data_IF_649362713551
#
_entry.id   IF_649362713551
#
_cell.length_a   1.000
_cell.length_b   1.000
_cell.length_c   1.000
_cell.angle_alpha   90.00
_cell.angle_beta   90.00
_cell.angle_gamma   90.00
#
_symmetry.space_group_name_H-M   'P 1'
#
loop_
_entity.id
_entity.type
_entity.pdbx_description
1 polymer ?
#
# COMPACT_ATOMS: atom_id res chain seq x y z
N UNK A 1 -16.92 -6.55 -18.38
CA UNK A 1 -15.89 -6.74 -16.98
C UNK A 1 -15.76 -5.51 -17.04
N UNK A 2 -15.80 -4.85 -15.32
CA UNK A 2 -15.07 -3.93 -14.70
C UNK A 2 -13.28 -3.49 -14.86
N UNK A 3 -13.02 -2.05 -15.44
CA UNK A 3 -11.35 -2.70 -15.70
C UNK A 3 -10.12 -2.60 -15.25
N UNK A 4 -10.72 -2.47 -13.70
CA UNK A 4 -9.76 -3.43 -12.32
C UNK A 4 -9.98 -4.65 -12.45
N UNK A 5 -10.99 -5.37 -13.24
CA UNK A 5 -10.79 -6.85 -13.28
C UNK A 5 -10.09 -7.20 -14.72
N UNK A 6 -9.97 -6.38 -15.65
CA UNK A 6 -9.11 -6.78 -16.58
C UNK A 6 -7.80 -6.52 -16.51
N UNK A 7 -7.37 -5.60 -15.75
CA UNK A 7 -5.89 -5.44 -15.08
C UNK A 7 -5.37 -6.62 -14.50
N UNK A 8 -6.23 -7.48 -13.35
CA UNK A 8 -5.88 -7.98 -12.66
C UNK A 8 -5.92 -9.18 -13.80
N UNK A 9 -6.84 -9.79 -14.90
CA UNK A 9 -6.45 -11.16 -15.21
C UNK A 9 -5.47 -10.99 -16.10
N UNK A 10 -5.17 -9.85 -16.87
CA UNK A 10 -3.78 -9.03 -17.45
C UNK A 10 -2.45 -9.29 -16.60
N UNK A 11 -2.48 -9.37 -15.35
CA UNK A 11 -1.68 -9.50 -14.04
C UNK A 11 -1.54 -11.35 -14.33
N UNK A 12 -2.63 -11.96 -13.74
CA UNK A 12 -2.76 -13.35 -13.69
C UNK A 12 -1.86 -13.62 -15.01
N UNK A 13 -2.73 -13.70 -16.12
CA UNK A 13 -2.03 -14.05 -17.13
C UNK A 13 -0.52 -13.97 -17.44
N UNK A 14 -0.02 -12.49 -17.72
CA UNK A 14 1.83 -12.58 -17.22
C UNK A 14 2.36 -13.46 -16.34
N UNK A 15 1.66 -13.33 -14.99
CA UNK A 15 2.12 -14.51 -14.00
C UNK A 15 2.28 -16.10 -14.64
N UNK A 16 1.17 -16.23 -15.10
CA UNK A 16 1.31 -17.52 -15.62
C UNK A 16 2.36 -17.92 -17.19
N UNK A 17 2.64 -16.78 -17.20
CA UNK A 17 3.55 -16.72 -18.53
C UNK A 17 4.97 -16.89 -17.77
N UNK A 18 5.39 -15.95 -16.96
CA UNK A 18 6.83 -16.52 -16.31
C UNK A 18 6.56 -17.66 -15.67
N UNK A 19 5.74 -18.27 -15.23
CA UNK A 19 5.69 -19.78 -14.74
C UNK A 19 6.25 -20.56 -15.90
N UNK A 20 5.44 -20.30 -16.86
CA UNK A 20 5.62 -20.98 -18.35
C UNK A 20 7.39 -21.00 -18.82
N UNK A 21 7.33 -20.03 -19.14
CA UNK A 21 9.15 -20.34 -19.25
C UNK A 21 10.32 -20.60 -18.07
N UNK A 22 9.73 -19.96 -16.86
CA UNK A 22 10.81 -20.99 -15.65
C UNK A 22 10.66 -22.07 -15.93
N UNK A 23 9.53 -23.03 -15.96
CA UNK A 23 9.09 -24.48 -16.30
C UNK A 23 9.65 -24.92 -17.21
N UNK A 24 9.77 -23.99 -18.46
CA UNK A 24 10.71 -24.59 -19.67
C UNK A 24 12.61 -24.37 -18.98
N UNK A 25 12.89 -23.58 -18.63
CA UNK A 25 14.12 -23.40 -18.29
C UNK A 25 14.50 -24.58 -17.46
N UNK A 26 13.45 -24.97 -16.38
CA UNK A 26 13.98 -25.84 -15.92
C UNK A 26 13.75 -27.46 -16.27
N UNK A 27 13.46 -27.47 -17.30
CA UNK A 27 13.21 -29.18 -17.86
C UNK A 27 14.36 -29.37 -18.92
N UNK A 28 14.68 -27.77 -19.76
CA UNK A 28 15.53 -28.33 -20.37
C UNK A 28 16.80 -28.28 -19.53
N UNK A 29 17.25 -27.76 -18.56
CA UNK A 29 18.49 -28.16 -17.80
C UNK A 29 18.18 -29.83 -17.15
N UNK A 30 17.20 -30.42 -17.07
CA UNK A 30 17.11 -31.56 -16.76
C UNK A 30 17.58 -32.02 -17.92
N UNK A 31 16.61 -31.84 -19.09
CA UNK A 31 17.46 -32.90 -20.20
C UNK A 31 18.65 -32.95 -20.51
N UNK A 32 19.53 -31.58 -20.51
CA UNK A 32 20.85 -31.59 -20.41
C UNK A 32 21.82 -32.40 -19.30
N UNK A 33 21.20 -32.45 -18.23
CA UNK A 33 21.89 -33.51 -17.19
C UNK A 33 21.90 -35.14 -17.64
N UNK A 34 20.70 -35.65 -17.94
CA UNK A 34 20.27 -36.39 -18.67
C UNK A 34 21.28 -37.07 -19.72
N UNK A 35 21.04 -36.00 -20.44
CA UNK A 35 21.98 -36.27 -22.18
C UNK A 35 23.53 -36.51 -21.67
N UNK A 36 23.88 -35.80 -20.69
CA UNK A 36 25.56 -35.61 -20.07
C UNK A 36 25.43 -37.51 -19.56
N UNK A 37 24.64 -37.29 -18.77
CA UNK A 37 24.34 -38.81 -18.17
C UNK A 37 24.61 -40.17 -19.29
N UNK A 38 23.85 -39.88 -20.64
CA UNK A 38 24.16 -40.92 -21.62
C UNK A 38 25.43 -41.19 -22.53
N UNK A 39 25.75 -39.81 -22.67
CA UNK A 39 27.24 -39.63 -22.79
C UNK A 39 28.41 -40.44 -22.08
N UNK A 40 28.24 -40.16 -21.20
CA UNK A 40 29.11 -40.60 -20.13
C UNK A 40 29.34 -42.17 -20.01
N UNK A 41 27.58 -42.87 -19.77
CA UNK A 41 27.43 -44.10 -20.11
C UNK A 41 27.66 -44.91 -20.81
N UNK A 42 27.33 -44.33 -22.20
CA UNK A 42 27.86 -44.85 -23.13
C UNK A 42 29.54 -45.03 -23.40
N UNK A 43 30.13 -43.72 -22.78
CA UNK A 43 31.68 -44.12 -22.64
C UNK A 43 32.18 -45.02 -22.41
N UNK A 44 31.90 -45.60 -21.22
CA UNK A 44 31.27 -46.62 -20.00
C UNK A 44 31.98 -47.75 -20.56
N UNK A 45 30.01 -47.58 -21.15
CA UNK A 45 30.02 -48.94 -22.06
C UNK A 45 31.03 -49.81 -23.43
N UNK A 46 31.56 -48.84 -23.92
CA UNK A 46 32.66 -48.57 -24.51
C UNK A 46 34.03 -49.30 -24.04
N UNK A 47 34.24 -48.96 -22.98
CA UNK A 47 35.17 -49.63 -22.13
C UNK A 47 35.42 -50.31 -22.37
N UNK A 48 34.17 -50.88 -21.27
CA UNK A 48 33.92 -52.56 -20.97
C UNK A 48 33.66 -53.62 -22.02
N UNK A 49 33.53 -53.17 -23.26
CA UNK A 49 33.09 -54.06 -24.02
C UNK A 49 34.36 -54.12 -25.24
N UNK A 50 35.57 -53.02 -25.16
CA UNK A 50 36.58 -53.05 -25.99
C UNK A 50 37.37 -54.04 -25.90
N UNK A 51 37.85 -54.57 -25.10
CA UNK A 51 38.66 -55.63 -25.40
C UNK A 51 37.86 -56.80 -25.77
N UNK A 52 36.57 -57.31 -25.52
CA UNK A 52 35.96 -58.67 -26.19
C UNK A 52 36.04 -58.37 -27.44
N UNK A 53 35.63 -57.00 -28.07
CA UNK A 53 35.37 -56.45 -29.21
C UNK A 53 36.81 -56.83 -30.37
N UNK A 54 37.68 -56.74 -29.50
CA UNK A 54 39.40 -56.92 -29.90
C UNK A 54 39.81 -58.06 -30.34
N UNK A 55 39.53 -58.55 -29.39
CA UNK A 55 39.40 -60.40 -29.56
C UNK A 55 38.45 -60.91 -30.15
N UNK A 56 37.40 -60.31 -30.92
CA UNK A 56 37.03 -60.89 -32.18
C UNK A 56 34.89 -61.13 -31.41
N UNK A 57 34.70 -60.56 -30.46
CA UNK A 57 33.67 -61.15 -29.88
C UNK A 57 32.57 -60.08 -31.00
N UNK A 58 31.65 -60.67 -31.14
CA UNK A 58 30.23 -60.37 -31.98
C UNK A 58 29.40 -59.38 -31.59
N UNK A 59 29.02 -59.50 -29.98
CA UNK A 59 28.14 -58.72 -28.93
C UNK A 59 28.68 -57.65 -28.44
N UNK A 60 30.03 -58.08 -28.30
CA UNK A 60 31.12 -56.91 -27.57
C UNK A 60 30.97 -55.92 -29.15
N UNK A 61 31.26 -56.36 -30.02
CA UNK A 61 31.11 -55.33 -31.09
C UNK A 61 29.79 -54.49 -31.22
N UNK A 62 28.53 -55.61 -31.45
CA UNK A 62 27.26 -54.92 -31.52
C UNK A 62 27.23 -53.73 -30.47
N UNK A 63 27.45 -53.78 -28.95
CA UNK A 63 27.19 -53.16 -27.84
C UNK A 63 28.07 -51.95 -28.06
N UNK A 64 29.37 -51.86 -28.56
CA UNK A 64 30.52 -50.43 -28.84
C UNK A 64 29.74 -49.53 -29.73
N UNK A 65 28.82 -50.58 -31.10
CA UNK A 65 28.40 -49.37 -31.99
C UNK A 65 26.71 -49.16 -31.60
N UNK A 66 26.31 -49.64 -31.21
CA UNK A 66 25.01 -49.31 -30.34
C UNK A 66 25.24 -48.06 -29.28
N UNK A 67 26.59 -47.78 -28.61
CA UNK A 67 26.91 -47.20 -27.78
C UNK A 67 27.64 -45.65 -28.42
N UNK A 68 28.35 -46.04 -29.35
CA UNK A 68 28.22 -44.81 -30.52
C UNK A 68 27.28 -43.99 -30.93
N UNK A 69 26.02 -44.89 -31.18
CA UNK A 69 25.06 -44.01 -32.23
C UNK A 69 24.26 -43.16 -30.68
N UNK A 70 24.22 -43.86 -29.68
CA UNK A 70 23.83 -43.47 -28.69
C UNK A 70 24.77 -41.86 -27.96
N UNK A 71 25.72 -41.98 -27.72
CA UNK A 71 26.75 -40.87 -27.37
C UNK A 71 26.42 -39.92 -28.67
N UNK A 72 26.34 -39.98 -30.17
CA UNK A 72 26.26 -38.95 -30.96
C UNK A 72 24.75 -38.45 -31.04
N UNK A 73 24.22 -39.05 -30.64
CA UNK A 73 22.48 -38.36 -30.47
C UNK A 73 22.64 -37.79 -29.08
N UNK A 74 23.04 -38.14 -28.23
CA UNK A 74 23.22 -37.72 -26.84
C UNK A 74 23.83 -36.62 -27.13
N UNK A 75 25.26 -35.73 -27.47
CA UNK A 75 25.82 -35.37 -28.33
C UNK A 75 25.11 -33.99 -29.25
N UNK A 76 24.41 -34.28 -29.89
CA UNK A 76 24.04 -33.74 -30.79
C UNK A 76 22.57 -32.83 -30.09
N UNK A 77 21.91 -33.84 -29.19
CA UNK A 77 20.97 -32.95 -28.12
C UNK A 77 21.26 -32.15 -27.19
N UNK A 78 22.84 -31.85 -27.01
CA UNK A 78 23.18 -31.27 -26.48
C UNK A 78 23.18 -30.02 -26.54
N UNK A 79 23.79 -29.50 -27.80
CA UNK A 79 24.29 -28.76 -28.83
C UNK A 79 22.53 -27.90 -29.15
N UNK A 80 21.67 -29.07 -29.23
CA UNK A 80 19.93 -28.11 -29.84
C UNK A 80 19.60 -27.64 -28.50
N UNK A 81 19.77 -28.37 -27.21
CA UNK A 81 19.62 -27.62 -25.85
C UNK A 81 20.08 -26.57 -25.43
N UNK A 82 21.35 -26.29 -25.94
CA UNK A 82 22.41 -25.43 -25.94
C UNK A 82 21.39 -23.59 -26.17
N UNK A 83 20.76 -24.19 -27.36
CA UNK A 83 19.98 -23.22 -28.31
C UNK A 83 18.44 -22.86 -27.71
N UNK A 84 18.15 -24.15 -27.36
CA UNK A 84 16.86 -23.89 -27.07
C UNK A 84 16.70 -23.43 -25.38
N UNK A 85 17.83 -23.61 -24.74
CA UNK A 85 18.19 -22.68 -22.72
C UNK A 85 18.25 -21.18 -23.51
N UNK A 86 19.32 -21.06 -24.40
CA UNK A 86 19.49 -19.41 -24.84
C UNK A 86 18.03 -18.60 -24.91
N UNK A 87 17.21 -19.37 -26.50
CA UNK A 87 15.80 -18.71 -26.14
C UNK A 87 15.13 -18.27 -25.20
N UNK A 88 15.01 -19.87 -24.47
CA UNK A 88 14.18 -19.84 -23.38
C UNK A 88 14.13 -19.10 -22.19
N UNK A 89 15.34 -18.22 -22.40
CA UNK A 89 16.09 -17.72 -21.24
C UNK A 89 15.54 -16.35 -21.55
N UNK A 90 16.01 -15.72 -22.99
CA UNK A 90 15.25 -14.78 -23.08
C UNK A 90 14.10 -14.46 -23.29
N UNK A 91 12.82 -15.57 -23.52
CA UNK A 91 11.59 -15.65 -23.29
C UNK A 91 11.17 -15.31 -21.89
N UNK A 92 12.17 -15.93 -20.35
CA UNK A 92 11.59 -15.64 -19.58
C UNK A 92 12.19 -14.26 -19.03
N UNK A 93 13.10 -13.85 -19.48
CA UNK A 93 13.55 -11.92 -19.71
C UNK A 93 12.24 -11.37 -20.04
N UNK A 94 11.70 -11.53 -21.12
CA UNK A 94 11.01 -10.92 -21.43
C UNK A 94 10.01 -10.85 -21.05
N UNK A 95 9.10 -12.42 -20.23
CA UNK A 95 7.89 -12.40 -19.66
C UNK A 95 8.00 -11.71 -18.19
N UNK A 96 8.95 -11.56 -17.77
CA UNK A 96 9.11 -10.45 -16.50
C UNK A 96 9.25 -9.30 -16.70
N UNK A 97 9.29 -8.73 -17.54
CA UNK A 97 9.21 -7.43 -17.80
C UNK A 97 7.92 -7.31 -17.99
N UNK A 98 7.15 -7.76 -18.73
CA UNK A 98 5.60 -7.72 -19.21
C UNK A 98 5.31 -7.86 -17.45
N UNK A 99 5.63 -8.91 -16.89
CA UNK A 99 4.82 -8.89 -15.54
C UNK A 99 4.61 -7.75 -14.85
N UNK A 100 5.95 -7.36 -14.87
CA UNK A 100 6.29 -5.85 -14.06
C UNK A 100 4.95 -4.93 -14.64
N UNK A 101 5.39 -4.68 -16.14
CA UNK A 101 4.60 -3.59 -16.52
C UNK A 101 2.79 -3.54 -16.07
N UNK A 102 2.63 -5.02 -15.66
CA UNK A 102 1.64 -5.27 -15.68
C UNK A 102 0.78 -5.31 -14.21
N UNK A 103 1.82 -6.16 -13.12
CA UNK A 103 1.90 -5.05 -11.85
C UNK A 103 1.45 -3.80 -11.53
N UNK A 104 2.52 -3.10 -12.16
CA UNK A 104 2.63 -1.62 -12.36
C UNK A 104 1.09 -0.87 -12.84
N UNK A 105 0.79 -0.96 -13.63
CA UNK A 105 -0.50 -0.40 -14.45
C UNK A 105 -1.62 -0.88 -13.32
N UNK A 106 -2.11 -1.92 -13.16
CA UNK A 106 -2.82 -2.67 -11.72
C UNK A 106 -2.96 -1.01 -10.62
N UNK A 107 -1.59 -1.56 -9.71
CA UNK A 107 -1.10 -0.51 -8.85
C UNK A 107 -1.82 1.04 -9.24
N UNK A 108 -1.38 1.71 -10.38
CA UNK A 108 -1.77 2.90 -10.67
C UNK A 108 -3.36 3.42 -10.74
N UNK A 109 -3.89 2.16 -11.37
CA UNK A 109 -5.54 2.12 -11.05
C UNK A 109 -5.96 2.38 -10.28
N UNK A 110 -5.51 1.52 -8.97
CA UNK A 110 -5.56 1.20 -7.64
C UNK A 110 -5.74 2.29 -7.15
N UNK A 111 -4.53 3.28 -7.09
CA UNK A 111 -3.85 4.62 -6.03
C UNK A 111 -4.70 5.36 -7.00
N UNK A 112 -5.10 5.72 -8.31
CA UNK A 112 -6.23 6.65 -8.68
C UNK A 112 -7.68 6.80 -7.78
N UNK A 113 -8.25 5.71 -8.13
CA UNK A 113 -9.08 5.04 -7.00
C UNK A 113 -9.24 6.22 -5.46
N UNK A 114 -8.07 5.45 -4.99
CA UNK A 114 -7.67 5.92 -3.67
C UNK A 114 -7.54 7.27 -3.79
N UNK A 115 -6.84 8.53 -4.40
CA UNK A 115 -6.74 9.70 -4.60
C UNK A 115 -8.39 10.47 -5.07
N UNK A 116 -9.21 9.48 -5.90
CA UNK A 116 -9.98 10.22 -5.97
C UNK A 116 -11.39 10.56 -4.86
N UNK A 117 -11.14 9.38 -3.88
CA UNK A 117 -11.74 9.17 -2.87
C UNK A 117 -11.08 10.42 -1.56
N UNK A 118 -10.14 10.61 -1.49
CA UNK A 118 -8.88 11.68 -0.52
C UNK A 118 -9.16 12.66 -1.40
N UNK A 119 -10.13 13.49 -2.77
CA UNK A 119 -10.15 14.73 -2.86
C UNK A 119 -11.84 14.72 -2.78
N UNK A 120 -12.73 13.76 -2.70
CA UNK A 120 -13.93 13.89 -2.36
C UNK A 120 -14.48 14.20 -0.73
N UNK A 121 -13.11 13.42 -0.07
CA UNK A 121 -13.37 14.10 1.62
C UNK A 121 -12.48 14.88 1.52
N UNK A 122 -11.61 15.79 1.16
CA UNK A 122 -11.17 16.98 1.24
C UNK A 122 -12.13 18.06 0.87
N UNK A 123 -12.94 17.67 0.24
CA UNK A 123 -13.94 18.78 -0.24
C UNK A 123 -14.80 18.55 0.64
N UNK A 124 -15.44 17.25 1.23
CA UNK A 124 -16.15 17.48 2.57
C UNK A 124 -15.70 18.23 3.77
N UNK A 125 -14.08 17.90 3.97
CA UNK A 125 -13.57 18.93 4.61
C UNK A 125 -13.59 20.35 4.48
N UNK A 126 -13.47 20.88 3.09
CA UNK A 126 -13.43 22.34 3.30
C UNK A 126 -14.56 22.74 3.09
N UNK A 127 -15.88 22.02 3.12
CA UNK A 127 -17.72 22.35 3.26
C UNK A 127 -17.67 22.77 4.90
N UNK A 128 -16.61 21.79 5.85
CA UNK A 128 -16.92 21.63 7.18
C UNK A 128 -15.91 22.93 7.89
N UNK A 129 -15.37 23.01 7.46
CA UNK A 129 -14.21 24.23 7.68
C UNK A 129 -15.12 25.46 7.21
N UNK A 130 -15.46 26.08 6.05
CA UNK A 130 -16.61 27.22 6.04
C UNK A 130 -17.81 27.07 7.48
N UNK A 131 -17.99 26.15 7.38
CA UNK A 131 -18.96 25.76 8.18
C UNK A 131 -18.60 25.87 9.73
N UNK A 132 -17.34 25.66 10.14
CA UNK A 132 -16.80 26.28 11.40
C UNK A 132 -16.68 27.54 11.28
N UNK A 133 -15.72 28.01 10.18
CA UNK A 133 -15.71 29.41 9.64
C UNK A 133 -17.22 30.38 10.15
N UNK A 134 -18.13 29.97 9.74
CA UNK A 134 -19.46 30.23 10.07
C UNK A 134 -19.96 30.78 11.26
N UNK A 135 -20.21 29.35 12.03
CA UNK A 135 -20.16 28.77 13.52
C UNK A 135 -19.40 29.94 14.55
N UNK A 136 -18.02 29.92 14.22
CA UNK A 136 -17.13 30.91 14.50
C UNK A 136 -17.66 32.15 14.68
N UNK A 137 -17.79 33.19 13.73
CA UNK A 137 -18.36 34.18 13.60
C UNK A 137 -19.62 34.26 14.44
N UNK A 138 -19.91 33.52 14.33
CA UNK A 138 -21.77 33.65 15.14
C UNK A 138 -21.44 33.62 16.47
N UNK A 139 -20.17 32.88 16.94
CA UNK A 139 -19.92 32.72 18.31
C UNK A 139 -19.51 34.02 19.07
N UNK A 140 -18.75 34.49 18.11
CA UNK A 140 -17.63 35.72 18.44
C UNK A 140 -18.82 36.84 18.20
N UNK A 141 -19.63 37.08 17.45
CA UNK A 141 -20.86 37.93 17.57
C UNK A 141 -21.76 37.95 18.77
N UNK A 142 -22.25 36.58 19.38
CA UNK A 142 -22.66 36.73 20.13
C UNK A 142 -21.78 36.98 21.59
N UNK A 143 -20.60 36.60 21.82
CA UNK A 143 -19.83 37.31 22.90
C UNK A 143 -19.77 38.52 22.92
N UNK A 144 -19.46 39.61 21.76
CA UNK A 144 -19.63 40.55 21.50
C UNK A 144 -20.51 41.49 21.72
N UNK A 145 -21.98 40.84 21.88
CA UNK A 145 -23.40 41.21 21.88
C UNK A 145 -23.29 41.03 23.42
N UNK A 146 -23.21 40.04 24.36
CA UNK A 146 -23.32 39.79 25.84
C UNK A 146 -22.58 41.08 26.51
N UNK A 147 -20.93 41.44 25.98
CA UNK A 147 -20.37 42.75 26.15
C UNK A 147 -20.86 43.66 26.34
N UNK A 148 -22.13 43.67 24.96
CA UNK A 148 -22.53 45.53 24.47
C UNK A 148 -24.22 45.74 25.66
N UNK A 149 -24.58 44.50 25.90
CA UNK A 149 -25.95 44.20 26.78
C UNK A 149 -25.37 45.25 28.62
N UNK A 150 -24.01 45.09 28.83
CA UNK A 150 -23.41 44.97 29.61
C UNK A 150 -23.92 43.97 31.17
N UNK A 151 -24.11 42.68 30.81
CA UNK A 151 -24.51 42.15 31.45
C UNK A 151 -22.83 41.49 32.19
N UNK A 152 -21.57 41.66 31.99
CA UNK A 152 -20.69 41.70 32.38
C UNK A 152 -20.16 42.59 33.00
N UNK A 153 -19.21 42.37 34.12
CA UNK A 153 -18.61 43.42 35.07
C UNK A 153 -17.25 43.76 34.07
N UNK A 154 -17.18 45.00 33.33
CA UNK A 154 -16.12 45.47 32.52
C UNK A 154 -14.56 46.17 33.28
N UNK A 155 -14.56 45.25 34.06
CA UNK A 155 -12.94 45.55 34.81
C UNK A 155 -12.66 44.46 36.36
N UNK A 156 -12.08 43.26 35.86
CA UNK A 156 -11.81 42.71 36.94
C UNK A 156 -10.77 42.16 36.03
N UNK A 157 -9.47 42.89 36.46
CA UNK A 157 -7.86 43.37 36.10
C UNK A 157 -7.80 43.60 34.24
N UNK A 158 -8.01 45.19 33.85
CA UNK A 158 -7.28 45.58 32.67
C UNK A 158 -7.27 44.82 31.74
N UNK A 159 -7.94 43.71 31.38
CA UNK A 159 -7.67 43.50 30.09
C UNK A 159 -9.22 43.85 29.59
N UNK A 160 -9.38 44.55 28.52
CA UNK A 160 -10.67 45.47 27.79
C UNK A 160 -11.25 43.91 26.78
N UNK A 161 -10.17 42.86 26.74
CA UNK A 161 -10.46 41.77 25.82
C UNK A 161 -10.65 40.02 26.72
N UNK A 162 -10.83 40.54 27.91
CA UNK A 162 -10.94 39.17 28.54
C UNK A 162 -12.03 37.92 28.14
N UNK A 163 -13.47 37.96 27.25
CA UNK A 163 -13.98 37.16 27.13
C UNK A 163 -13.84 36.74 25.48
N UNK A 164 -13.24 37.63 24.53
CA UNK A 164 -12.05 36.83 23.33
C UNK A 164 -11.37 36.29 23.74
N UNK A 165 -10.24 36.46 24.69
CA UNK A 165 -8.89 35.74 24.74
C UNK A 165 -9.77 34.61 25.46
N UNK A 166 -10.53 34.70 26.55
CA UNK A 166 -10.90 33.41 27.36
C UNK A 166 -11.95 32.50 26.34
N UNK A 167 -12.56 32.57 25.47
CA UNK A 167 -13.73 32.29 24.42
C UNK A 167 -12.37 31.53 23.16
N UNK A 168 -11.26 32.31 22.65
CA UNK A 168 -10.51 31.94 22.16
C UNK A 168 -10.06 30.38 22.64
N UNK A 169 -9.91 29.86 23.74
CA UNK A 169 -9.04 29.62 24.39
C UNK A 169 -9.99 28.12 24.66
N UNK A 170 -11.43 28.34 24.98
CA UNK A 170 -12.55 27.45 24.76
C UNK A 170 -12.58 26.51 23.35
N UNK A 171 -12.72 27.57 22.66
CA UNK A 171 -12.75 26.74 21.47
C UNK A 171 -11.72 25.84 21.30
N UNK A 172 -10.45 26.65 21.49
CA UNK A 172 -8.80 25.53 21.21
C UNK A 172 -9.18 24.21 22.22
N UNK A 173 -9.46 24.73 23.22
CA UNK A 173 -9.94 22.86 24.78
C UNK A 173 -10.94 21.82 23.63
N UNK A 174 -11.37 22.50 22.35
CA UNK A 174 -12.19 21.60 22.35
C UNK A 174 -12.09 21.21 21.05
N UNK A 175 -11.20 21.81 20.13
CA UNK A 175 -10.97 21.59 18.77
C UNK A 175 -9.90 19.62 18.75
N UNK A 176 -10.53 19.09 17.55
CA UNK A 176 -9.34 17.69 17.77
C UNK A 176 -8.01 17.73 17.64
N UNK A 177 -7.11 16.68 18.10
CA UNK A 177 -5.79 16.86 18.31
C UNK A 177 -5.04 16.83 17.63
N UNK A 178 -5.68 16.15 15.83
CA UNK A 178 -4.94 16.77 14.63
C UNK A 178 -4.60 17.74 14.57
N UNK A 179 -5.82 18.80 14.76
CA UNK A 179 -5.92 21.09 14.61
C UNK A 179 -4.09 21.09 14.58
N UNK A 180 -3.65 20.65 15.95
CA UNK A 180 -2.55 21.38 16.93
C UNK A 180 -1.45 20.80 16.09
N UNK A 181 -1.38 20.01 14.86
CA UNK A 181 -0.09 19.61 13.84
C UNK A 181 0.11 20.60 13.24
N UNK A 182 -1.16 21.20 13.21
CA UNK A 182 -1.09 22.53 11.66
C UNK A 182 -0.46 23.67 12.43
N UNK A 183 -0.24 23.38 13.91
CA UNK A 183 0.35 25.17 14.57
C UNK A 183 1.53 24.12 15.64
N UNK A 184 2.39 23.67 15.84
CA UNK A 184 3.17 23.10 16.05
C UNK A 184 4.14 24.12 17.36
N UNK A 185 3.48 25.50 16.81
CA UNK A 185 4.03 26.08 18.12
C UNK A 185 2.74 26.78 19.13
N UNK A 186 1.81 26.62 19.31
CA UNK A 186 0.83 27.25 19.35
C UNK A 186 0.79 26.83 21.29
N UNK A 187 1.12 28.23 22.21
CA UNK A 187 1.33 27.42 23.81
C UNK A 187 0.30 26.51 24.12
N UNK A 188 0.71 25.31 24.91
CA UNK A 188 0.15 24.51 25.38
C UNK A 188 -0.75 25.36 26.67
N UNK A 189 -2.60 25.24 26.15
CA UNK A 189 -3.01 25.57 27.16
C UNK A 189 -3.97 24.68 28.08
N UNK A 190 -4.01 25.35 29.25
CA UNK A 190 -4.28 24.54 30.42
C UNK A 190 -5.51 24.08 30.88
N UNK A 191 -6.26 24.56 29.79
CA UNK A 191 -7.90 24.06 30.01
C UNK A 191 -8.46 22.66 29.73
N UNK A 192 -9.03 21.65 30.57
CA UNK A 192 -9.23 20.73 29.95
C UNK A 192 -10.08 20.30 28.79
N UNK A 193 -9.83 19.57 27.82
CA UNK A 193 -10.11 18.92 26.53
C UNK A 193 -11.89 19.20 26.95
N UNK A 194 -12.81 19.52 26.51
CA UNK A 194 -14.02 19.16 26.22
C UNK A 194 -14.67 20.17 25.52
N UNK A 195 -15.87 19.52 25.08
CA UNK A 195 -16.92 20.06 23.62
C UNK A 195 -16.80 21.62 24.65
N UNK A 196 -16.87 22.12 23.27
CA UNK A 196 -17.37 23.92 23.74
C UNK A 196 -18.45 24.29 24.41
N UNK A 197 -19.58 23.68 23.82
CA UNK A 197 -21.16 23.96 24.74
C UNK A 197 -20.82 23.70 26.23
N UNK A 198 -20.33 22.61 26.48
CA UNK A 198 -19.75 22.07 28.24
C UNK A 198 -19.22 23.63 28.35
N UNK A 199 -18.11 23.67 27.58
CA UNK A 199 -17.05 24.90 28.68
C UNK A 199 -17.42 26.24 28.72
N UNK A 200 -18.69 26.45 27.28
CA UNK A 200 -19.21 27.76 27.31
C UNK A 200 -20.57 27.72 28.40
N UNK A 201 -21.37 26.82 28.77
CA UNK A 201 -22.12 26.76 29.32
C UNK A 201 -21.69 26.89 31.20
N UNK A 202 -20.48 26.24 31.39
CA UNK A 202 -20.01 26.14 32.71
C UNK A 202 -19.81 28.01 33.06
N UNK A 203 -18.68 28.52 31.72
CA UNK A 203 -18.88 29.56 32.04
C UNK A 203 -19.87 31.11 32.64
N UNK A 204 -20.71 30.36 31.98
CA UNK A 204 -21.91 30.99 31.85
C UNK A 204 -23.01 31.20 33.10
N UNK A 205 -22.63 30.14 33.90
CA UNK A 205 -23.37 29.30 35.28
C UNK A 205 -24.19 28.77 34.63
N UNK A 206 -24.71 28.13 33.85
CA UNK A 206 -25.84 27.62 32.50
C UNK A 206 -25.75 25.79 32.50
N UNK A 207 -26.99 25.08 32.83
CA UNK A 207 -26.63 23.82 32.88
C UNK A 207 -27.02 23.45 31.31
N UNK A 208 -26.35 22.54 31.08
CA UNK A 208 -26.33 21.51 29.53
C UNK A 208 -27.31 20.50 29.84
N UNK A 209 -28.47 20.03 29.21
CA UNK A 209 -29.38 19.05 29.04
C UNK A 209 -29.12 18.66 27.25
N UNK A 210 -28.06 17.74 26.64
CA UNK A 210 -28.38 17.73 25.49
C UNK A 210 -27.93 18.62 24.41
N UNK A 211 -28.69 18.50 23.50
CA UNK A 211 -28.61 19.77 22.58
C UNK A 211 -28.99 21.15 22.48
N UNK A 212 -29.98 21.09 24.02
CA UNK A 212 -30.29 22.86 24.02
C UNK A 212 -29.92 23.14 25.75
N UNK A 213 -29.48 24.22 26.11
CA UNK A 213 -29.31 25.07 26.94
C UNK A 213 -30.22 25.81 27.50
N UNK A 214 -31.02 25.55 28.62
CA UNK A 214 -32.02 25.42 29.94
C UNK A 214 -31.56 25.90 31.28
N UNK A 215 -31.98 27.11 31.54
CA UNK A 215 -32.29 27.79 32.45
C UNK A 215 -30.87 28.21 33.44
N UNK A 216 -30.96 29.17 33.77
CA UNK A 216 -29.85 30.20 34.71
C UNK A 216 -29.63 29.19 36.11
N UNK A 217 -29.06 29.59 36.48
CA UNK A 217 -28.70 28.88 37.73
C UNK A 217 -28.53 30.31 38.60
N UNK A 218 -29.98 31.03 39.07
CA UNK A 218 -29.35 32.22 40.65
C UNK A 218 -29.57 31.46 41.65
N UNK A 219 -28.29 32.12 42.02
CA UNK A 219 -28.07 31.91 42.86
C UNK A 219 -28.42 32.77 44.04
N UNK A 220 -29.35 32.05 45.54
CA UNK A 220 -30.21 33.05 46.25
C UNK A 220 -29.16 33.83 46.94
N UNK A 221 -30.23 35.01 46.65
CA UNK A 221 -29.02 35.98 47.58
C UNK A 221 -28.96 36.06 49.17
N UNK A 222 -27.66 36.53 49.70
CA UNK A 222 -27.21 36.24 50.84
C UNK A 222 -26.87 37.31 51.60
#
# INVERSE_FOLDING_TARGET
MNDAAKLQTTVDDAVAEVSRWRNTCATIAQMKLDANAMVSSAKKRRAENALAAMQGDAQAKAAIAEAQTNQAGAENSLVDLDIAAGDSQLKLEQAVVVEKQARLNLAQHQAALVKRKRVDVAGQLDAAIAEVDRLFKEYEQLGGDVIALGALPTNIMGMADREAAVGLRRVRAAMPRWVEKLYPGAAHDEMPREPLAVTEAQNWNLKVAGDVVIEFVGKPAA
#
